data_IF_687899541307
#
_entry.id   IF_687899541307
#
_cell.length_a   1.000
_cell.length_b   1.000
_cell.length_c   1.000
_cell.angle_alpha   90.00
_cell.angle_beta   90.00
_cell.angle_gamma   90.00
#
_symmetry.space_group_name_H-M   'P 1'
#
loop_
_entity.id
_entity.type
_entity.pdbx_description
1 polymer ?
#
# COMPACT_ATOMS: atom_id res chain seq x y z
N UNK A 1 -12.57 2.29 -72.87
CA UNK A 1 -13.24 0.82 -72.12
C UNK A 1 -13.55 0.32 -71.02
N UNK A 2 -13.65 0.93 -70.21
CA UNK A 2 -14.34 1.66 -69.59
C UNK A 2 -14.03 1.89 -67.76
N UNK A 3 -14.65 3.07 -67.24
CA UNK A 3 -15.56 4.14 -67.38
C UNK A 3 -16.66 3.82 -67.02
N UNK A 4 -17.38 4.09 -65.96
CA UNK A 4 -17.45 5.05 -64.91
C UNK A 4 -18.21 4.99 -63.93
N UNK A 5 -18.39 5.65 -62.51
CA UNK A 5 -19.33 5.87 -61.86
C UNK A 5 -20.43 5.06 -61.26
N UNK A 6 -20.89 5.15 -60.04
CA UNK A 6 -20.91 6.56 -58.57
C UNK A 6 -22.49 6.10 -58.20
N UNK A 7 -22.03 5.57 -56.84
CA UNK A 7 -22.62 6.09 -55.50
C UNK A 7 -22.57 5.83 -54.44
N UNK A 8 -21.99 6.97 -53.48
CA UNK A 8 -22.18 8.17 -52.67
C UNK A 8 -23.70 8.27 -52.22
N UNK A 9 -23.41 7.72 -50.40
CA UNK A 9 -24.31 8.61 -49.40
C UNK A 9 -23.59 8.59 -48.30
N UNK A 10 -22.86 9.05 -47.69
CA UNK A 10 -22.91 10.74 -47.88
C UNK A 10 -23.86 11.42 -46.85
N UNK A 11 -24.00 12.19 -46.06
CA UNK A 11 -24.39 13.06 -44.63
C UNK A 11 -24.02 12.02 -43.14
N UNK A 12 -22.80 12.66 -42.06
CA UNK A 12 -22.08 13.48 -42.16
C UNK A 12 -22.70 14.20 -40.59
N UNK A 13 -21.79 14.47 -39.84
CA UNK A 13 -21.69 14.75 -38.23
C UNK A 13 -22.37 16.09 -37.82
N UNK A 14 -23.34 15.74 -36.81
CA UNK A 14 -23.87 17.03 -36.07
C UNK A 14 -24.19 16.24 -34.44
N UNK A 15 -24.56 16.73 -33.35
CA UNK A 15 -23.74 18.01 -33.01
C UNK A 15 -23.60 17.89 -31.34
N UNK A 16 -22.84 18.46 -30.99
CA UNK A 16 -22.09 19.47 -30.20
C UNK A 16 -22.84 19.96 -29.13
N UNK A 17 -22.25 19.82 -27.86
CA UNK A 17 -22.68 20.74 -26.38
C UNK A 17 -24.00 20.49 -25.80
N UNK A 18 -24.60 20.40 -24.02
CA UNK A 18 -23.48 21.19 -23.56
C UNK A 18 -22.69 20.58 -22.35
N UNK A 19 -21.27 21.81 -22.33
CA UNK A 19 -20.99 22.32 -21.02
C UNK A 19 -21.50 23.09 -20.51
N UNK A 20 -22.31 22.68 -19.40
CA UNK A 20 -23.31 23.16 -18.45
C UNK A 20 -22.24 23.74 -16.98
N UNK A 21 -21.32 24.71 -17.08
CA UNK A 21 -21.27 25.73 -16.31
C UNK A 21 -22.36 26.96 -16.30
N UNK A 22 -22.75 27.23 -14.73
CA UNK A 22 -23.26 27.86 -14.34
C UNK A 22 -23.91 27.98 -12.75
N UNK A 23 -23.35 28.47 -11.84
CA UNK A 23 -23.70 28.56 -10.49
C UNK A 23 -24.97 29.96 -10.63
N UNK A 24 -25.85 29.68 -9.70
CA UNK A 24 -25.54 30.75 -8.71
C UNK A 24 -25.68 30.66 -6.78
N UNK A 25 -25.13 30.34 -6.10
CA UNK A 25 -25.23 31.23 -5.27
C UNK A 25 -26.40 31.54 -4.44
N UNK A 26 -26.70 31.53 -2.84
CA UNK A 26 -25.35 31.64 -1.86
C UNK A 26 -26.12 31.45 -0.29
N UNK A 27 -24.88 31.39 0.36
CA UNK A 27 -25.18 31.42 1.70
C UNK A 27 -25.74 29.90 2.79
N UNK A 28 -24.82 29.95 3.62
CA UNK A 28 -23.83 29.87 4.41
C UNK A 28 -23.35 28.78 4.90
N UNK A 29 -22.05 28.85 5.56
CA UNK A 29 -20.83 29.38 6.31
C UNK A 29 -19.54 28.60 6.41
N UNK A 30 -18.55 29.82 6.54
CA UNK A 30 -17.18 28.79 6.80
C UNK A 30 -16.29 30.04 7.44
N UNK A 31 -16.20 29.84 8.55
CA UNK A 31 -14.55 30.61 9.43
C UNK A 31 -13.46 30.11 8.77
N UNK A 32 -12.77 31.19 7.92
CA UNK A 32 -11.04 30.81 7.90
C UNK A 32 -10.36 31.59 9.04
N UNK A 33 -9.32 32.11 8.52
CA UNK A 33 -7.90 32.50 9.66
C UNK A 33 -7.37 33.67 10.07
N UNK A 34 -7.10 33.61 11.23
CA UNK A 34 -5.98 35.27 11.14
C UNK A 34 -4.80 34.92 11.08
N UNK A 35 -3.76 35.31 10.11
CA UNK A 35 -2.76 35.92 10.22
C UNK A 35 -2.51 37.48 9.80
N UNK A 36 -1.45 38.14 10.08
CA UNK A 36 -0.21 38.07 11.29
C UNK A 36 0.24 39.61 11.22
N UNK A 37 0.81 40.15 12.74
CA UNK A 37 1.71 40.74 12.70
C UNK A 37 2.68 40.96 13.99
N UNK A 38 3.34 41.50 14.42
CA UNK A 38 5.06 41.08 14.33
C UNK A 38 5.93 40.98 15.67
N UNK A 39 7.36 40.10 15.59
CA UNK A 39 8.39 40.84 16.21
C UNK A 39 8.68 42.24 17.44
N UNK A 40 9.12 41.74 18.37
CA UNK A 40 10.13 42.91 19.11
C UNK A 40 10.74 41.68 19.95
N UNK A 41 11.90 42.02 20.60
CA UNK A 41 13.33 41.85 21.41
C UNK A 41 13.66 43.24 22.15
N UNK A 42 14.62 43.02 22.93
CA UNK A 42 14.16 43.06 24.71
C UNK A 42 15.23 44.02 25.55
N UNK A 43 14.86 43.99 26.57
CA UNK A 43 15.35 44.87 27.36
C UNK A 43 15.25 43.73 28.89
N UNK A 44 15.88 43.82 30.19
CA UNK A 44 17.57 43.80 30.31
C UNK A 44 17.40 43.48 31.69
N UNK A 45 18.85 42.74 32.12
CA UNK A 45 19.18 42.41 33.79
C UNK A 45 19.75 43.53 34.57
N UNK A 46 20.12 43.80 35.56
CA UNK A 46 20.13 42.63 36.97
C UNK A 46 19.56 42.36 37.94
N UNK A 47 19.44 41.90 38.97
CA UNK A 47 20.65 41.81 40.52
C UNK A 47 20.00 40.57 41.28
N UNK A 48 20.45 40.58 42.11
CA UNK A 48 22.34 40.70 43.35
C UNK A 48 22.67 39.80 43.30
N UNK A 49 23.28 39.26 44.57
CA UNK A 49 23.68 38.73 44.91
C UNK A 49 23.20 37.36 46.34
N UNK A 50 24.05 36.09 46.25
CA UNK A 50 24.20 35.42 48.44
C UNK A 50 24.62 34.47 47.77
N UNK A 51 24.90 33.03 47.93
CA UNK A 51 26.47 33.40 48.59
C UNK A 51 27.18 32.12 48.54
N UNK A 52 28.51 31.89 49.01
CA UNK A 52 29.50 30.65 48.46
C UNK A 52 30.49 30.29 49.74
N UNK A 53 30.19 29.09 50.07
CA UNK A 53 31.21 27.91 50.33
C UNK A 53 31.08 26.81 50.42
N UNK A 54 32.03 25.62 50.21
CA UNK A 54 32.96 25.33 49.06
C UNK A 54 32.83 24.41 48.98
N UNK A 55 33.52 23.42 48.13
CA UNK A 55 34.23 21.82 47.32
C UNK A 55 33.47 21.29 48.47
N UNK A 56 32.68 20.08 47.29
CA UNK A 56 33.26 19.01 47.37
C UNK A 56 32.96 17.79 45.94
N UNK A 57 34.31 17.89 45.80
CA UNK A 57 34.36 16.72 44.54
C UNK A 57 33.53 15.32 44.48
N UNK A 58 32.22 14.99 44.01
CA UNK A 58 32.29 13.60 44.55
C UNK A 58 31.68 12.93 43.13
N UNK A 59 32.47 11.97 42.62
CA UNK A 59 32.77 11.30 41.07
C UNK A 59 31.65 10.13 40.97
N UNK A 60 30.63 10.73 40.60
CA UNK A 60 29.60 9.47 40.94
C UNK A 60 29.09 9.31 39.34
N UNK A 61 28.93 7.84 38.73
CA UNK A 61 28.27 7.66 37.97
C UNK A 61 27.54 7.37 37.24
N UNK A 62 26.62 8.42 36.58
CA UNK A 62 25.05 8.85 36.68
C UNK A 62 24.66 8.07 34.86
N UNK A 63 24.84 6.74 35.00
CA UNK A 63 24.53 6.03 33.50
C UNK A 63 23.59 6.67 32.82
N UNK A 64 24.02 7.20 31.48
CA UNK A 64 22.99 8.12 30.83
C UNK A 64 21.85 7.84 30.34
N UNK A 65 20.83 8.81 30.65
CA UNK A 65 19.41 9.36 30.00
C UNK A 65 18.70 8.20 29.76
N UNK A 66 17.14 8.37 30.68
CA UNK A 66 15.82 7.72 30.41
C UNK A 66 15.35 7.68 29.12
N UNK A 67 15.66 6.86 28.31
CA UNK A 67 15.32 6.84 26.13
C UNK A 67 14.07 6.94 26.50
N UNK A 68 13.93 8.08 25.28
CA UNK A 68 12.34 8.24 25.15
C UNK A 68 11.60 7.32 24.48
N UNK A 69 11.87 6.37 24.44
CA UNK A 69 11.47 4.87 23.68
C UNK A 69 10.69 4.95 23.34
N UNK A 70 9.24 5.91 23.08
CA UNK A 70 8.17 6.05 22.53
C UNK A 70 8.05 6.58 20.91
N UNK A 71 8.98 7.34 20.80
CA UNK A 71 8.61 8.35 19.22
C UNK A 71 9.31 7.90 18.56
N UNK A 72 10.66 7.42 18.40
CA UNK A 72 11.43 6.86 17.57
C UNK A 72 10.67 5.30 16.62
N UNK A 73 10.59 4.42 17.58
CA UNK A 73 10.16 3.10 17.31
C UNK A 73 8.79 3.32 16.82
N UNK A 74 7.70 4.24 17.37
CA UNK A 74 6.62 4.38 16.99
C UNK A 74 6.38 4.87 15.45
N UNK A 75 7.22 6.11 15.51
CA UNK A 75 7.42 6.60 13.89
C UNK A 75 7.94 5.62 12.89
N UNK A 76 9.04 4.54 13.21
CA UNK A 76 9.52 3.85 12.48
C UNK A 76 8.54 2.35 11.96
N UNK A 77 7.91 2.00 13.34
CA UNK A 77 7.08 0.93 13.02
C UNK A 77 5.74 1.58 12.21
N UNK A 78 5.08 2.55 12.80
CA UNK A 78 4.08 2.75 12.02
C UNK A 78 4.43 3.15 10.36
N UNK A 79 5.52 3.73 10.06
CA UNK A 79 6.14 3.79 8.29
C UNK A 79 5.66 2.23 7.86
N UNK A 80 7.01 1.60 8.40
CA UNK A 80 6.96 -0.35 7.98
C UNK A 80 5.51 -0.77 7.73
N UNK A 81 4.49 -0.23 9.05
CA UNK A 81 3.36 -0.43 8.76
C UNK A 81 2.29 0.29 7.34
N UNK A 82 3.11 1.04 7.03
CA UNK A 82 2.03 2.23 6.11
C UNK A 82 2.77 1.06 4.54
N UNK A 83 4.17 0.49 4.32
CA UNK A 83 3.90 -0.22 3.33
C UNK A 83 3.04 -1.55 3.22
N UNK A 84 2.47 -1.52 2.20
CA UNK A 84 1.40 -2.82 1.36
C UNK A 84 2.39 -4.05 1.64
N UNK A 85 3.67 -3.85 1.52
CA UNK A 85 4.68 -5.62 1.75
C UNK A 85 5.08 -5.60 2.81
N UNK A 86 5.21 -4.69 3.67
CA UNK A 86 5.78 -4.73 5.46
C UNK A 86 4.86 -5.03 6.25
N UNK A 87 3.50 -5.13 6.01
CA UNK A 87 2.65 -4.77 7.45
C UNK A 87 2.28 -6.36 7.58
N UNK A 88 2.63 -6.99 6.65
CA UNK A 88 2.29 -8.72 6.46
C UNK A 88 3.88 -8.62 7.98
N UNK A 89 4.77 -8.88 8.20
CA UNK A 89 5.92 -9.29 8.49
C UNK A 89 5.90 -8.77 9.93
N UNK A 90 6.59 -9.85 10.73
CA UNK A 90 6.68 -9.36 12.02
C UNK A 90 8.06 -9.07 12.25
N UNK A 91 8.02 -7.10 12.39
CA UNK A 91 9.30 -6.94 12.81
C UNK A 91 9.53 -6.23 13.81
N UNK A 92 10.16 -6.17 14.12
CA UNK A 92 11.15 -5.42 15.68
C UNK A 92 11.42 -4.20 15.38
N UNK A 93 11.76 -3.29 15.82
CA UNK A 93 12.40 -2.29 15.66
C UNK A 93 13.16 -1.58 17.17
N UNK A 94 13.91 -1.38 17.27
CA UNK A 94 14.71 -0.98 18.66
C UNK A 94 15.58 0.45 18.12
N UNK A 95 15.70 1.26 19.10
CA UNK A 95 16.46 2.38 19.26
C UNK A 95 17.48 2.51 20.12
N UNK A 96 19.07 2.90 19.49
CA UNK A 96 20.03 2.98 20.36
C UNK A 96 20.89 4.41 19.72
N UNK A 97 20.91 5.76 20.62
CA UNK A 97 21.42 6.57 19.68
C UNK A 97 21.62 7.41 18.47
N UNK A 98 19.81 7.40 17.99
CA UNK A 98 19.42 7.80 16.59
C UNK A 98 19.75 6.58 15.55
N UNK A 99 20.39 5.46 15.95
CA UNK A 99 20.64 4.48 15.35
C UNK A 99 19.59 3.57 15.34
N UNK A 100 18.59 3.21 14.45
CA UNK A 100 17.60 2.49 14.30
C UNK A 100 18.06 0.82 14.12
N UNK A 101 17.25 -0.32 14.53
CA UNK A 101 17.98 -1.81 14.40
C UNK A 101 16.86 -2.40 13.98
N UNK A 102 16.40 -2.82 12.86
CA UNK A 102 15.69 -3.73 12.30
C UNK A 102 15.75 -5.39 12.48
N UNK A 103 14.73 -5.94 13.19
CA UNK A 103 15.15 -7.42 13.28
C UNK A 103 13.74 -7.92 13.05
N UNK A 104 13.92 -9.18 12.57
CA UNK A 104 12.88 -10.36 12.09
C UNK A 104 12.86 -10.91 11.19
N UNK A 105 11.81 -11.44 10.21
CA UNK A 105 12.07 -12.13 9.11
C UNK A 105 11.01 -11.27 7.81
N UNK A 106 11.43 -11.35 6.50
CA UNK A 106 10.86 -11.36 5.40
C UNK A 106 11.05 -11.89 4.50
N UNK A 107 10.24 -12.15 3.72
CA UNK A 107 10.09 -12.90 2.13
C UNK A 107 11.44 -12.81 1.02
N UNK A 108 11.81 -11.96 0.75
CA UNK A 108 12.42 -11.14 -0.49
C UNK A 108 13.59 -10.42 0.34
N UNK A 109 14.62 -10.15 -0.51
CA UNK A 109 15.64 -9.51 -0.29
C UNK A 109 15.40 -7.75 -0.70
N UNK A 110 14.44 -7.84 -1.68
CA UNK A 110 13.55 -6.44 -2.16
C UNK A 110 13.11 -5.77 -0.96
N UNK A 111 11.89 -6.43 -0.11
CA UNK A 111 11.21 -6.05 1.13
C UNK A 111 12.70 -5.81 2.05
N UNK A 112 13.48 -6.51 2.24
CA UNK A 112 14.18 -6.06 2.85
C UNK A 112 15.34 -5.03 2.92
N UNK A 113 15.69 -4.77 1.29
CA UNK A 113 16.28 -3.38 0.99
C UNK A 113 15.03 -2.34 1.72
N UNK A 114 13.67 -2.21 1.29
CA UNK A 114 12.67 -1.78 1.32
C UNK A 114 12.61 -1.00 2.67
N UNK A 115 12.38 -1.84 3.64
CA UNK A 115 12.44 -2.06 5.21
C UNK A 115 13.61 -1.02 5.50
N UNK A 116 14.76 -1.06 4.76
CA UNK A 116 15.97 -0.39 5.47
C UNK A 116 15.73 0.92 4.92
N UNK A 117 15.39 1.50 3.69
CA UNK A 117 14.87 2.69 2.66
C UNK A 117 13.41 2.76 4.09
N UNK A 118 12.46 2.59 4.30
CA UNK A 118 11.73 3.08 5.13
C UNK A 118 12.03 3.80 6.08
N UNK A 119 12.90 2.86 7.30
CA UNK A 119 12.89 3.16 8.13
C UNK A 119 14.12 4.52 7.59
N UNK A 120 15.02 4.14 7.46
CA UNK A 120 16.02 5.57 6.50
C UNK A 120 14.95 7.27 6.03
N UNK A 121 13.96 6.75 5.56
CA UNK A 121 13.02 8.01 5.66
C UNK A 121 12.35 8.87 6.60
N UNK A 122 12.23 7.80 7.89
CA UNK A 122 12.04 8.86 9.06
C UNK A 122 13.13 9.57 9.64
N UNK A 123 11.98 10.55 10.09
CA UNK A 123 12.72 11.85 10.78
C UNK A 123 13.42 11.30 12.20
N UNK A 124 14.57 11.96 12.21
CA UNK A 124 15.04 11.76 13.30
C UNK A 124 15.75 10.22 13.48
N UNK A 125 16.36 9.63 12.56
CA UNK A 125 17.03 8.44 11.87
C UNK A 125 18.61 9.12 11.42
N UNK A 126 19.52 8.44 11.91
CA UNK A 126 20.76 8.52 11.53
C UNK A 126 21.04 7.25 10.65
N UNK A 127 21.24 6.36 11.63
CA UNK A 127 21.33 5.27 11.15
C UNK A 127 20.75 4.17 10.83
N UNK A 128 20.39 3.04 10.04
CA UNK A 128 19.75 1.70 10.22
C UNK A 128 20.57 0.27 9.83
N UNK A 129 20.49 -0.30 10.73
CA UNK A 129 21.49 -1.63 10.75
C UNK A 129 20.57 -2.37 10.84
N UNK A 130 20.45 -3.33 9.28
CA UNK A 130 19.19 -4.58 8.97
C UNK A 130 19.65 -5.46 8.93
N UNK A 131 19.12 -5.93 10.44
CA UNK A 131 19.45 -7.60 10.94
C UNK A 131 17.97 -9.10 10.46
N UNK A 132 17.64 -8.22 8.97
CA UNK A 132 16.45 -9.00 8.91
C UNK A 132 16.99 -10.67 8.00
N UNK A 133 16.35 -11.61 8.38
CA UNK A 133 16.64 -12.86 7.50
C UNK A 133 15.69 -13.09 6.57
N UNK A 134 16.10 -13.45 5.43
CA UNK A 134 15.34 -13.41 4.17
C UNK A 134 15.30 -15.14 4.05
N UNK A 135 13.86 -15.29 4.45
CA UNK A 135 13.21 -16.40 4.56
C UNK A 135 12.46 -16.95 3.71
N UNK A 136 12.84 -17.60 2.39
CA UNK A 136 11.70 -18.40 1.20
C UNK A 136 10.88 -19.10 1.33
N UNK A 137 10.89 -20.00 3.15
CA UNK A 137 9.45 -21.14 3.06
C UNK A 137 8.66 -20.10 4.25
N UNK A 138 9.08 -18.99 4.56
CA UNK A 138 7.78 -17.51 5.52
C UNK A 138 7.63 -17.58 4.04
N UNK A 139 8.08 -16.77 2.85
CA UNK A 139 7.64 -16.52 1.88
C UNK A 139 5.89 -17.34 1.29
N UNK A 140 6.67 -18.68 0.75
CA UNK A 140 5.83 -19.66 0.43
C UNK A 140 4.36 -19.86 1.31
N UNK A 141 5.12 -19.71 3.03
CA UNK A 141 3.85 -20.04 3.87
C UNK A 141 2.44 -19.05 3.92
N UNK A 142 2.97 -17.35 4.02
CA UNK A 142 2.44 -16.54 3.95
C UNK A 142 1.79 -16.07 2.47
N UNK A 143 2.78 -16.31 1.34
CA UNK A 143 1.72 -16.44 -0.17
C UNK A 143 0.39 -17.21 -0.14
N UNK A 144 0.93 -18.76 0.67
CA UNK A 144 -0.03 -19.62 0.33
C UNK A 144 -0.98 -19.18 1.41
N UNK A 145 -1.30 -18.57 2.52
CA UNK A 145 -1.95 -17.92 3.79
C UNK A 145 -3.17 -16.73 1.96
N UNK A 146 -2.52 -16.19 1.87
CA UNK A 146 -3.14 -14.97 1.23
C UNK A 146 -3.67 -16.07 -0.61
N UNK A 147 -3.30 -16.06 -0.84
CA UNK A 147 -3.99 -17.24 -2.20
C UNK A 147 -4.90 -18.19 -1.68
N UNK A 148 -4.74 -18.78 -0.35
CA UNK A 148 -6.30 -19.45 -0.44
C UNK A 148 -7.11 -19.11 0.19
N UNK A 149 -7.48 -17.46 0.78
CA UNK A 149 -8.21 -16.52 1.11
C UNK A 149 -8.73 -15.91 -0.06
N UNK A 150 -7.76 -15.38 -1.06
CA UNK A 150 -8.08 -14.90 -2.32
C UNK A 150 -8.78 -15.89 -3.04
N UNK A 151 -8.57 -17.57 -2.97
CA UNK A 151 -8.89 -18.44 -4.09
C UNK A 151 -10.37 -18.85 -2.91
N UNK A 152 -10.76 -18.41 -1.84
CA UNK A 152 -12.15 -18.29 -1.27
C UNK A 152 -13.18 -17.13 -1.70
N UNK A 153 -12.65 -16.12 -1.47
CA UNK A 153 -13.32 -14.52 -2.89
C UNK A 153 -13.48 -14.89 -3.49
N UNK A 154 -13.05 -15.62 -4.88
CA UNK A 154 -12.77 -15.56 -5.98
C UNK A 154 -14.16 -16.86 -5.52
N UNK A 155 -14.31 -18.13 -5.05
CA UNK A 155 -14.90 -19.13 -4.97
C UNK A 155 -16.49 -17.96 -4.45
N UNK A 156 -16.43 -17.41 -3.83
CA UNK A 156 -17.51 -16.80 -3.05
C UNK A 156 -18.05 -15.43 -4.62
N UNK A 157 -17.32 -14.85 -5.43
CA UNK A 157 -17.69 -14.12 -6.08
C UNK A 157 -18.03 -15.39 -7.17
N UNK A 158 -17.57 -16.47 -7.89
CA UNK A 158 -18.27 -17.16 -8.73
C UNK A 158 -19.64 -17.90 -8.28
N UNK A 159 -19.81 -18.28 -6.93
CA UNK A 159 -20.66 -18.57 -6.62
C UNK A 159 -22.46 -17.84 -6.73
N UNK A 160 -21.60 -16.44 -7.16
CA UNK A 160 -22.83 -14.83 -7.06
C UNK A 160 -23.50 -15.26 -8.54
N UNK A 161 -22.61 -15.61 -9.90
CA UNK A 161 -23.19 -15.73 -10.91
C UNK A 161 -23.80 -17.15 -10.86
N UNK A 162 -24.53 -16.90 -11.46
CA UNK A 162 -25.49 -18.26 -11.81
C UNK A 162 -24.76 -19.31 -13.26
N UNK A 163 -24.40 -18.43 -14.21
CA UNK A 163 -23.29 -18.86 -15.18
C UNK A 163 -22.14 -19.45 -14.60
N UNK A 164 -21.54 -18.77 -13.62
CA UNK A 164 -19.92 -19.55 -13.27
C UNK A 164 -20.19 -20.79 -12.57
N UNK A 165 -21.32 -20.86 -11.69
CA UNK A 165 -21.35 -21.99 -10.63
C UNK A 165 -22.17 -23.03 -11.90
N UNK A 166 -22.72 -22.71 -12.96
CA UNK A 166 -23.17 -23.94 -13.83
C UNK A 166 -21.96 -24.50 -13.88
N UNK A 167 -20.92 -23.59 -14.56
CA UNK A 167 -19.63 -23.90 -14.79
C UNK A 167 -19.01 -24.73 -14.21
N UNK A 168 -18.66 -25.07 -12.95
CA UNK A 168 -18.00 -25.99 -11.99
C UNK A 168 -16.49 -25.86 -11.92
N UNK A 169 -15.98 -24.11 -12.18
CA UNK A 169 -14.63 -24.05 -12.71
C UNK A 169 -13.57 -24.40 -11.25
N UNK A 170 -13.02 -25.06 -11.50
CA UNK A 170 -11.97 -25.19 -10.59
C UNK A 170 -10.50 -24.21 -10.21
N UNK A 171 -11.12 -23.37 -9.59
CA UNK A 171 -10.17 -22.20 -8.90
C UNK A 171 -9.17 -22.47 -8.39
N UNK A 172 -7.80 -21.82 -8.54
CA UNK A 172 -6.30 -22.71 -7.83
C UNK A 172 -6.07 -21.00 -8.12
N UNK A 173 -5.02 -20.51 -7.05
CA UNK A 173 -4.41 -19.30 -6.53
C UNK A 173 -3.00 -19.25 -6.48
N UNK A 174 -1.85 -18.66 -7.08
CA UNK A 174 -0.61 -18.61 -6.89
C UNK A 174 0.34 -17.51 -6.91
N UNK A 175 1.14 -16.80 -5.59
CA UNK A 175 1.11 -15.73 -5.68
C UNK A 175 0.60 -14.74 -6.13
N UNK A 176 -0.86 -14.67 -6.14
CA UNK A 176 -1.79 -13.49 -6.57
C UNK A 176 -2.20 -13.85 -7.92
N UNK A 177 -1.61 -14.61 -8.39
CA UNK A 177 -1.67 -15.11 -9.92
C UNK A 177 -3.55 -16.28 -9.91
N UNK A 178 -4.40 -15.91 -10.43
CA UNK A 178 -5.51 -17.17 -10.34
C UNK A 178 -5.21 -17.74 -11.77
N UNK A 179 -5.16 -19.25 -11.12
CA UNK A 179 -5.61 -20.22 -12.33
C UNK A 179 -7.02 -20.58 -12.41
N UNK A 180 -7.55 -20.52 -13.34
CA UNK A 180 -9.00 -21.36 -14.06
C UNK A 180 -9.21 -22.86 -14.39
N UNK A 181 -9.50 -23.63 -14.46
CA UNK A 181 -9.47 -24.83 -14.26
C UNK A 181 -11.14 -25.12 -14.78
N UNK A 182 -11.12 -25.75 -16.14
CA UNK A 182 -12.47 -26.36 -16.36
C UNK A 182 -13.28 -27.08 -17.72
N UNK A 183 -14.74 -26.75 -18.27
CA UNK A 183 -15.04 -26.96 -19.63
C UNK A 183 -16.12 -26.24 -19.44
N UNK A 184 -16.44 -25.41 -20.97
CA UNK A 184 -17.15 -24.57 -20.66
C UNK A 184 -18.05 -24.48 -22.21
N UNK A 185 -18.67 -24.29 -21.93
CA UNK A 185 -19.88 -24.49 -23.47
C UNK A 185 -19.37 -23.10 -24.26
N UNK A 186 -19.19 -22.13 -23.94
CA UNK A 186 -18.81 -21.00 -24.54
C UNK A 186 -17.73 -20.09 -23.79
N UNK A 187 -16.67 -19.58 -24.96
CA UNK A 187 -16.16 -18.73 -24.51
C UNK A 187 -16.26 -17.55 -24.09
N UNK A 188 -17.38 -16.91 -23.59
CA UNK A 188 -17.94 -15.89 -23.06
C UNK A 188 -18.29 -16.03 -21.49
N UNK A 189 -18.10 -17.34 -21.31
CA UNK A 189 -18.21 -17.97 -19.75
C UNK A 189 -16.73 -17.82 -19.04
N UNK A 190 -15.79 -18.49 -20.17
CA UNK A 190 -14.48 -18.31 -19.58
C UNK A 190 -14.16 -16.29 -19.53
N UNK A 191 -14.45 -15.76 -20.38
CA UNK A 191 -14.24 -14.12 -20.07
C UNK A 191 -14.75 -13.46 -18.81
N UNK A 192 -16.37 -13.96 -18.87
CA UNK A 192 -17.12 -13.59 -17.45
C UNK A 192 -16.16 -14.27 -16.47
N UNK A 193 -15.51 -15.63 -16.33
CA UNK A 193 -15.00 -16.12 -15.04
C UNK A 193 -13.67 -15.71 -14.84
N UNK A 194 -13.21 -15.19 -15.66
CA UNK A 194 -11.38 -14.14 -16.09
C UNK A 194 -11.99 -13.01 -15.47
N UNK A 195 -12.79 -11.84 -16.01
CA UNK A 195 -13.65 -10.85 -15.28
C UNK A 195 -13.92 -11.03 -13.87
N UNK A 196 -14.69 -11.62 -13.35
CA UNK A 196 -15.37 -11.84 -11.82
C UNK A 196 -13.86 -12.23 -10.95
N UNK A 197 -12.88 -12.85 -11.79
CA UNK A 197 -11.72 -12.99 -10.26
C UNK A 197 -10.63 -11.66 -10.61
N UNK A 198 -10.86 -10.95 -11.76
CA UNK A 198 -9.89 -9.56 -11.69
C UNK A 198 -10.64 -8.56 -10.77
N UNK A 199 -12.08 -8.74 -10.77
CA UNK A 199 -12.48 -7.67 -9.38
C UNK A 199 -12.11 -8.47 -8.08
N UNK A 200 -11.36 -8.94 -7.77
CA UNK A 200 -11.00 -9.24 -6.31
C UNK A 200 -9.81 -9.21 -5.89
N UNK A 201 -10.07 -8.09 -4.88
CA UNK A 201 -9.16 -7.46 -4.25
C UNK A 201 -7.54 -8.35 -4.02
N UNK A 202 -6.68 -7.59 -4.67
CA UNK A 202 -5.06 -8.61 -4.47
C UNK A 202 -4.63 -9.71 -5.98
N UNK A 203 -5.45 -9.74 -6.60
CA UNK A 203 -5.43 -10.44 -7.59
C UNK A 203 -5.03 -10.29 -8.64
N UNK A 204 -3.20 -9.58 -9.20
CA UNK A 204 -2.54 -9.57 -10.13
C UNK A 204 -2.62 -9.85 -11.64
N UNK A 205 -3.18 -11.46 -11.59
CA UNK A 205 -3.36 -11.60 -13.23
C UNK A 205 -4.46 -12.96 -12.97
N UNK A 206 -5.02 -13.35 -14.14
CA UNK A 206 -5.54 -14.37 -13.86
C UNK A 206 -5.46 -15.05 -15.54
N UNK A 207 -5.38 -16.46 -15.23
CA UNK A 207 -4.41 -17.59 -16.16
C UNK A 207 -5.57 -18.46 -16.23
N UNK A 208 -6.29 -18.57 -17.55
CA UNK A 208 -7.25 -19.60 -18.11
C UNK A 208 -6.94 -20.53 -19.75
N UNK A 209 -5.56 -20.73 -19.54
CA UNK A 209 -5.26 -21.60 -20.30
C UNK A 209 -5.48 -23.19 -20.20
N UNK A 210 -5.99 -23.71 -18.92
CA UNK A 210 -6.61 -24.62 -18.68
C UNK A 210 -7.90 -24.74 -18.51
N UNK A 211 -8.59 -23.66 -19.06
CA UNK A 211 -10.18 -24.03 -19.80
C UNK A 211 -10.37 -23.96 -21.08
N UNK A 212 -11.42 -25.07 -21.68
CA UNK A 212 -11.46 -25.55 -22.63
C UNK A 212 -13.01 -25.24 -23.19
N UNK A 213 -13.19 -25.64 -24.23
CA UNK A 213 -14.59 -25.57 -24.97
C UNK A 213 -15.24 -26.83 -25.37
N UNK A 214 -16.60 -26.82 -24.62
CA UNK A 214 -17.39 -28.55 -24.64
C UNK A 214 -17.64 -28.45 -26.35
N UNK A 215 -16.66 -29.35 -26.87
CA UNK A 215 -16.88 -29.51 -28.53
C UNK A 215 -15.60 -29.69 -29.17
N UNK A 216 -14.13 -28.87 -28.81
CA UNK A 216 -13.20 -29.16 -29.42
C UNK A 216 -12.92 -30.51 -28.87
N UNK A 217 -12.71 -31.46 -30.11
CA UNK A 217 -11.91 -32.75 -29.55
C UNK A 217 -11.48 -33.12 -31.07
#
# INVERSE_FOLDING_TARGET
KSDTSTEHKEVAPEKSVPRLQQSPATTDSQPTPPKPVPEAKPPAAPTMKADLPPDREVKDKEPALRKTLGSLILSVKLALMGDSRLFHYEIEVEDDEQTVTLSGRVSTEEEKTTAKEVAQKVHGVKNVVNKLTVEKDLAKTLSKKQDDALSSLVKERFSKSATLKAANFEVKTEEGVVLLNGTVRFQVIALEAAEAARQVPGVRAVNTEKVRLEGES
#
